data_IF_575792621296
#
_entry.id   IF_575792621296
#
_cell.length_a   1.000
_cell.length_b   1.000
_cell.length_c   1.000
_cell.angle_alpha   90.00
_cell.angle_beta   90.00
_cell.angle_gamma   90.00
#
_symmetry.space_group_name_H-M   'P 1'
#
loop_
_entity.id
_entity.type
_entity.pdbx_description
1 polymer ?
#
# COMPACT_ATOMS: atom_id res chain seq x y z
N UNK A 1 -18.35 2.64 21.76
CA UNK A 1 -20.29 2.53 21.45
C UNK A 1 -20.10 2.53 20.10
N UNK A 2 -20.85 1.95 19.37
CA UNK A 2 -21.02 1.28 18.24
C UNK A 2 -22.49 1.19 17.92
N UNK A 3 -23.30 1.17 17.09
CA UNK A 3 -24.77 0.92 16.45
C UNK A 3 -25.39 1.25 15.08
N UNK A 4 -26.01 0.70 14.86
CA UNK A 4 -26.74 0.61 13.45
C UNK A 4 -28.65 0.64 13.71
N UNK A 5 -28.36 1.41 13.07
CA UNK A 5 -29.83 1.61 13.12
C UNK A 5 -31.09 1.15 11.49
N UNK A 6 -31.89 0.79 11.84
CA UNK A 6 -32.91 0.23 10.51
C UNK A 6 -33.54 1.79 10.59
N UNK A 7 -33.54 3.24 9.69
CA UNK A 7 -34.45 4.16 10.54
C UNK A 7 -35.92 4.04 9.19
N UNK A 8 -35.79 3.13 8.08
CA UNK A 8 -36.77 2.74 7.55
C UNK A 8 -36.15 1.09 6.71
N UNK A 9 -37.10 0.78 5.39
CA UNK A 9 -36.94 -0.69 4.85
C UNK A 9 -36.03 0.21 3.62
N UNK A 10 -36.12 1.39 3.11
CA UNK A 10 -35.23 1.78 2.51
C UNK A 10 -33.45 2.72 3.12
N UNK A 11 -33.42 2.96 4.30
CA UNK A 11 -32.82 3.36 5.13
C UNK A 11 -32.15 2.99 6.71
N UNK A 12 -30.53 3.25 6.57
CA UNK A 12 -29.86 2.14 7.07
C UNK A 12 -29.19 3.48 7.49
N UNK A 13 -28.53 4.16 9.05
CA UNK A 13 -27.64 4.47 9.09
C UNK A 13 -26.68 4.27 10.75
N UNK A 14 -25.49 4.12 10.49
CA UNK A 14 -24.52 4.12 12.05
C UNK A 14 -23.83 4.86 12.50
N UNK A 15 -23.72 5.05 13.70
CA UNK A 15 -22.41 5.71 14.83
C UNK A 15 -22.02 5.14 15.48
N UNK A 16 -20.50 5.14 15.23
CA UNK A 16 -19.46 4.87 16.33
C UNK A 16 -18.96 5.80 17.11
N UNK A 17 -18.21 5.26 18.07
CA UNK A 17 -17.61 6.41 19.17
C UNK A 17 -16.24 5.59 19.64
N UNK A 18 -15.15 5.94 19.96
CA UNK A 18 -14.39 5.44 20.46
C UNK A 18 -13.39 5.98 21.36
N UNK A 19 -13.56 6.33 22.58
CA UNK A 19 -12.36 6.53 23.21
C UNK A 19 -11.32 6.03 23.89
N UNK A 20 -10.36 6.57 23.76
CA UNK A 20 -9.04 5.62 24.16
C UNK A 20 -8.04 6.58 24.57
N UNK A 21 -7.29 5.92 25.76
CA UNK A 21 -6.33 6.63 26.60
C UNK A 21 -4.89 5.92 26.79
N UNK A 22 -3.87 6.80 26.32
CA UNK A 22 -2.84 6.29 26.02
C UNK A 22 -1.17 7.24 27.17
N UNK A 23 -0.78 6.21 27.70
CA UNK A 23 0.34 7.11 28.76
C UNK A 23 1.34 7.67 28.23
N UNK A 24 1.77 7.12 26.73
CA UNK A 24 2.65 8.12 25.82
C UNK A 24 2.06 8.99 24.97
N UNK A 25 0.63 9.24 24.49
CA UNK A 25 0.15 9.77 23.71
C UNK A 25 -1.30 10.88 24.05
N UNK A 26 -1.60 10.59 24.96
CA UNK A 26 -2.68 10.81 25.85
C UNK A 26 -4.24 10.48 25.77
N UNK A 27 -5.31 11.12 25.28
CA UNK A 27 -6.42 10.87 25.04
C UNK A 27 -6.68 10.76 23.64
N UNK A 28 -7.55 10.05 22.95
CA UNK A 28 -7.81 10.47 21.85
C UNK A 28 -9.51 9.74 21.79
N UNK A 29 -10.87 10.63 21.30
CA UNK A 29 -12.05 10.51 20.54
C UNK A 29 -11.94 10.62 19.05
N UNK A 30 -12.36 9.37 18.63
CA UNK A 30 -12.83 8.86 17.38
C UNK A 30 -14.03 8.64 17.06
N UNK A 31 -14.60 9.23 15.98
CA UNK A 31 -16.11 9.03 15.57
C UNK A 31 -16.43 8.62 14.36
N UNK A 32 -17.18 7.66 13.98
CA UNK A 32 -17.96 7.38 12.63
C UNK A 32 -19.66 7.65 12.26
N UNK A 33 -19.67 8.32 11.15
CA UNK A 33 -21.19 8.23 10.89
C UNK A 33 -20.85 7.02 9.55
N UNK A 34 -22.03 7.04 9.00
CA UNK A 34 -22.16 6.08 7.64
C UNK A 34 -23.97 5.93 7.64
N UNK A 35 -24.45 6.28 6.59
CA UNK A 35 -25.41 5.79 5.40
C UNK A 35 -25.54 5.10 4.39
N UNK A 36 -26.52 4.25 4.79
CA UNK A 36 -26.86 3.35 3.03
C UNK A 36 -28.47 3.87 3.06
N UNK A 37 -28.95 4.42 2.22
CA UNK A 37 -30.07 4.38 1.34
C UNK A 37 -30.04 3.35 -0.37
N UNK A 38 -31.53 2.85 -0.03
CA UNK A 38 -31.55 2.13 -0.87
C UNK A 38 -33.21 2.81 -1.86
N UNK A 39 -32.65 3.34 -2.72
CA UNK A 39 -33.22 3.81 -3.62
C UNK A 39 -34.60 3.16 -4.45
N UNK A 40 -34.23 1.46 -4.35
CA UNK A 40 -35.13 0.88 -5.20
C UNK A 40 -33.89 0.02 -5.22
N UNK A 41 -34.79 -1.51 -5.62
CA UNK A 41 -34.40 -3.21 -5.30
C UNK A 41 -32.86 -3.09 -6.00
N UNK A 42 -32.51 -1.92 -7.37
CA UNK A 42 -31.57 -2.03 -8.22
C UNK A 42 -30.54 -1.20 -7.80
N UNK A 43 -31.05 -0.36 -6.69
CA UNK A 43 -30.25 0.79 -6.64
C UNK A 43 -29.40 1.60 -5.53
N UNK A 44 -28.61 1.84 -5.02
CA UNK A 44 -28.84 2.11 -3.27
C UNK A 44 -27.23 2.85 -3.39
N UNK A 45 -27.37 4.16 -2.58
CA UNK A 45 -26.27 5.10 -2.28
C UNK A 45 -25.84 4.69 -1.38
N UNK A 46 -23.94 4.91 -0.77
CA UNK A 46 -23.48 4.83 0.57
C UNK A 46 -22.48 5.48 1.01
N UNK A 47 -22.30 6.25 2.20
CA UNK A 47 -21.61 7.03 2.74
C UNK A 47 -20.76 6.96 3.84
N UNK A 48 -19.50 7.27 4.28
CA UNK A 48 -19.52 7.64 5.41
C UNK A 48 -18.37 8.83 5.75
N UNK A 49 -18.37 9.36 6.81
CA UNK A 49 -17.77 10.11 7.49
C UNK A 49 -17.15 9.54 8.47
N UNK A 50 -15.52 9.18 8.98
CA UNK A 50 -14.86 9.30 9.90
C UNK A 50 -13.25 9.74 10.64
N UNK A 51 -13.26 9.84 11.70
CA UNK A 51 -11.79 10.20 12.15
C UNK A 51 -11.14 9.07 12.83
N UNK A 52 -9.67 8.87 12.54
CA UNK A 52 -9.03 8.08 12.84
C UNK A 52 -7.78 8.65 13.84
N UNK A 53 -6.97 7.56 14.47
CA UNK A 53 -5.66 7.65 14.96
C UNK A 53 -4.60 6.43 15.21
N UNK A 54 -3.68 6.88 14.84
CA UNK A 54 -2.57 5.73 14.83
C UNK A 54 -1.28 6.47 15.78
N UNK A 55 -0.95 5.48 16.69
CA UNK A 55 0.18 5.71 17.82
C UNK A 55 1.21 5.18 17.12
N UNK A 56 2.74 5.89 16.81
CA UNK A 56 3.79 5.39 16.45
C UNK A 56 4.22 4.25 17.12
N UNK A 57 4.34 3.24 16.06
CA UNK A 57 5.07 1.95 16.90
C UNK A 57 6.35 2.09 18.08
N UNK A 58 6.66 0.77 18.53
CA UNK A 58 7.77 0.99 19.33
C UNK A 58 9.00 0.40 18.16
N UNK A 59 8.80 0.03 17.25
CA UNK A 59 9.96 0.47 16.32
C UNK A 59 10.57 1.63 15.83
N UNK A 60 9.41 2.28 15.65
CA UNK A 60 9.20 3.33 14.62
C UNK A 60 10.02 4.90 15.56
N UNK A 61 9.59 4.60 16.74
CA UNK A 61 10.19 5.66 17.98
C UNK A 61 11.64 5.24 18.43
N UNK A 62 12.47 4.27 18.60
CA UNK A 62 13.05 3.60 19.27
C UNK A 62 14.41 2.37 18.37
N UNK A 63 14.20 2.38 17.05
CA UNK A 63 14.58 1.43 16.28
C UNK A 63 16.19 2.00 16.04
N UNK A 64 16.94 1.35 16.47
CA UNK A 64 18.38 2.27 15.99
C UNK A 64 18.93 0.97 15.16
N UNK A 65 18.89 0.68 13.83
CA UNK A 65 19.43 -0.19 12.48
C UNK A 65 21.01 0.92 11.73
N UNK A 66 21.80 -0.01 11.55
CA UNK A 66 23.07 0.42 10.83
C UNK A 66 23.11 -0.94 9.61
N UNK A 67 23.02 -0.65 8.65
CA UNK A 67 23.30 -1.22 7.26
C UNK A 67 24.09 -0.93 6.32
N UNK A 68 25.21 -1.33 5.57
CA UNK A 68 26.10 -1.37 4.95
C UNK A 68 25.44 -1.54 3.63
N UNK A 69 25.79 -0.73 2.55
CA UNK A 69 24.55 -0.36 1.29
C UNK A 69 25.60 0.08 0.40
N UNK A 70 25.84 -0.60 -1.17
CA UNK A 70 26.33 0.12 -2.37
C UNK A 70 25.44 1.28 -2.35
N UNK A 71 26.39 2.45 -2.49
CA UNK A 71 25.53 3.71 -3.28
C UNK A 71 26.13 3.78 -4.86
N UNK A 72 25.29 3.41 -5.42
CA UNK A 72 24.71 3.31 -6.86
C UNK A 72 25.64 4.78 -7.74
N UNK A 73 25.39 6.14 -6.76
CA UNK A 73 26.23 7.00 -7.43
C UNK A 73 27.68 7.30 -6.48
N UNK A 74 27.97 7.43 -5.86
CA UNK A 74 29.25 7.30 -5.47
C UNK A 74 30.02 6.00 -5.70
N UNK A 75 29.38 4.74 -6.03
CA UNK A 75 30.01 3.70 -6.32
C UNK A 75 31.12 2.87 -5.17
N UNK A 76 30.16 3.48 -3.92
CA UNK A 76 31.40 2.55 -2.74
C UNK A 76 30.19 2.52 -1.80
N UNK A 77 30.51 1.42 -0.83
CA UNK A 77 30.16 1.11 0.38
C UNK A 77 29.74 1.86 1.33
N UNK A 78 27.94 2.35 1.63
CA UNK A 78 28.33 3.23 3.29
C UNK A 78 27.47 2.70 4.22
N UNK A 79 27.81 3.14 5.19
CA UNK A 79 26.86 2.82 6.30
C UNK A 79 25.68 3.98 6.61
N UNK A 80 24.39 3.07 6.53
CA UNK A 80 23.12 4.21 6.30
C UNK A 80 22.44 3.72 7.85
N UNK A 81 22.34 4.51 8.63
CA UNK A 81 21.65 4.25 9.92
C UNK A 81 20.23 5.16 9.72
N UNK A 82 19.13 3.69 10.45
CA UNK A 82 18.14 4.42 10.81
C UNK A 82 17.85 4.73 12.04
N UNK A 83 17.74 5.66 12.84
CA UNK A 83 18.12 5.63 13.95
C UNK A 83 16.82 6.65 14.69
N UNK A 84 16.25 6.48 16.14
CA UNK A 84 15.74 6.95 16.67
C UNK A 84 15.32 8.63 16.71
N UNK A 85 14.05 8.92 16.47
CA UNK A 85 14.19 10.71 16.03
C UNK A 85 14.93 11.53 17.32
N UNK A 86 14.94 10.87 18.56
CA UNK A 86 15.21 11.72 19.75
C UNK A 86 16.46 11.51 20.19
N UNK A 87 17.45 10.45 19.24
CA UNK A 87 18.73 10.39 19.34
C UNK A 87 20.00 11.60 18.64
N UNK A 88 20.52 12.13 19.41
CA UNK A 88 21.55 13.51 19.46
C UNK A 88 22.04 13.67 18.18
N UNK A 89 22.09 12.36 17.27
CA UNK A 89 22.15 12.75 15.77
C UNK A 89 21.49 12.83 14.68
N UNK A 90 19.85 12.94 15.41
CA UNK A 90 18.43 13.06 14.74
C UNK A 90 18.36 14.55 15.04
N UNK A 91 18.82 14.96 16.43
CA UNK A 91 18.14 16.22 17.29
C UNK A 91 18.88 17.64 16.36
N UNK A 92 20.07 17.07 15.31
CA UNK A 92 20.84 17.94 14.96
C UNK A 92 20.38 18.08 13.67
N UNK A 93 19.31 17.52 13.12
CA UNK A 93 18.75 17.28 11.38
C UNK A 93 17.16 17.15 12.02
N UNK A 94 16.68 18.27 13.30
CA UNK A 94 15.28 18.54 13.01
C UNK A 94 14.38 17.07 13.91
N UNK A 95 15.29 16.32 14.28
CA UNK A 95 14.65 15.13 15.15
C UNK A 95 13.74 15.67 16.56
N UNK A 96 12.14 14.87 16.70
CA UNK A 96 11.84 15.21 17.52
C UNK A 96 11.10 13.84 18.20
N UNK A 97 10.57 13.96 19.78
CA UNK A 97 9.78 13.23 19.84
C UNK A 97 8.65 12.77 18.94
N UNK A 98 8.12 11.28 18.69
CA UNK A 98 7.22 11.30 17.55
C UNK A 98 5.71 11.54 18.52
N UNK A 99 4.37 12.31 17.43
CA UNK A 99 3.25 12.17 17.61
C UNK A 99 2.46 11.14 16.87
N UNK A 100 1.44 10.91 17.18
CA UNK A 100 0.60 9.99 16.60
C UNK A 100 -0.70 10.94 15.28
N UNK A 101 -0.36 10.30 14.57
CA UNK A 101 -1.32 10.27 13.17
C UNK A 101 -2.30 10.66 13.37
N UNK A 102 -3.06 11.41 12.77
CA UNK A 102 -4.48 11.81 13.07
C UNK A 102 -5.21 11.68 11.78
N UNK A 103 -6.11 11.30 11.08
CA UNK A 103 -7.33 11.24 10.01
C UNK A 103 -8.64 11.66 10.08
N UNK A 104 -8.87 12.13 8.66
CA UNK A 104 -10.19 12.37 8.48
C UNK A 104 -10.62 11.87 7.37
N UNK A 105 -11.24 11.08 7.23
CA UNK A 105 -11.51 10.07 5.96
C UNK A 105 -13.23 10.19 5.86
N UNK A 106 -13.47 10.28 4.30
CA UNK A 106 -14.72 10.57 3.84
C UNK A 106 -15.24 9.66 2.59
N UNK A 107 -16.06 8.80 2.54
CA UNK A 107 -16.08 8.27 1.37
C UNK A 107 -17.72 8.33 0.96
N UNK A 108 -18.15 8.59 -0.59
CA UNK A 108 -19.24 8.22 -0.86
C UNK A 108 -19.22 7.32 -2.45
N UNK A 109 -20.30 6.70 -2.23
CA UNK A 109 -20.19 5.20 -3.28
C UNK A 109 -21.78 5.29 -3.16
N UNK A 110 -21.75 3.70 -4.60
CA UNK A 110 -23.17 4.21 -5.16
C UNK A 110 -22.98 2.16 -5.89
N UNK A 111 -24.11 1.53 -5.46
CA UNK A 111 -24.22 0.07 -5.75
C UNK A 111 -25.74 -0.29 -6.79
N UNK A 112 -25.58 -0.42 -8.07
CA UNK A 112 -26.80 -0.89 -8.88
C UNK A 112 -26.25 -2.08 -9.79
N UNK A 113 -27.19 -2.38 -10.13
CA UNK A 113 -27.05 -3.79 -11.12
C UNK A 113 -28.22 -3.43 -12.88
N UNK A 114 -27.17 -3.64 -13.98
CA UNK A 114 -28.09 -3.04 -15.02
C UNK A 114 -27.69 -4.69 -15.64
N UNK A 115 -29.14 -5.39 -16.17
CA UNK A 115 -28.94 -6.59 -17.52
C UNK A 115 -27.40 -7.37 -16.79
N UNK A 116 -28.38 -7.52 -15.38
CA UNK A 116 -27.67 -9.20 -14.35
C UNK A 116 -26.00 -8.88 -14.26
N UNK A 117 -25.43 -7.39 -14.40
CA UNK A 117 -24.25 -6.61 -14.02
C UNK A 117 -24.40 -5.93 -12.79
N UNK A 118 -23.72 -6.19 -11.82
CA UNK A 118 -23.64 -5.73 -10.58
C UNK A 118 -22.10 -4.78 -10.63
N UNK A 119 -22.99 -3.42 -10.08
CA UNK A 119 -21.34 -2.71 -10.15
C UNK A 119 -21.89 -1.70 -8.39
N UNK A 120 -20.27 -1.95 -8.42
CA UNK A 120 -20.01 -0.91 -6.37
C UNK A 120 -19.03 0.10 -7.24
N UNK A 121 -19.41 1.81 -7.57
CA UNK A 121 -18.49 2.32 -7.43
C UNK A 121 -18.21 3.83 -6.46
N UNK A 122 -17.17 3.70 -5.61
CA UNK A 122 -16.87 4.78 -4.79
C UNK A 122 -15.73 5.56 -4.99
N UNK A 123 -16.18 6.62 -4.03
CA UNK A 123 -15.03 7.66 -4.61
C UNK A 123 -14.43 7.78 -2.42
N UNK A 124 -13.49 7.81 -2.86
CA UNK A 124 -12.59 7.88 -0.83
C UNK A 124 -11.66 9.23 -1.04
N UNK A 125 -11.92 9.96 0.24
CA UNK A 125 -10.67 10.77 0.38
C UNK A 125 -10.17 10.81 1.92
N UNK A 126 -8.51 10.58 1.74
CA UNK A 126 -8.17 10.49 3.22
C UNK A 126 -7.32 11.63 3.55
N UNK A 127 -7.19 12.34 4.67
CA UNK A 127 -6.40 13.28 5.04
C UNK A 127 -5.85 13.04 6.16
N UNK A 128 -3.96 12.95 5.95
CA UNK A 128 -3.45 12.48 7.47
C UNK A 128 -2.88 13.56 7.59
N UNK A 129 -2.96 13.86 9.02
CA UNK A 129 -2.11 14.91 9.51
C UNK A 129 -0.85 14.15 10.95
N UNK A 130 0.41 14.53 11.03
CA UNK A 130 1.15 14.52 11.73
C UNK A 130 1.83 12.99 11.06
N UNK A 131 1.97 12.60 9.56
CA UNK A 131 1.78 11.59 9.31
C UNK A 131 3.02 11.00 9.46
N UNK A 132 3.26 10.03 10.37
CA UNK A 132 4.77 8.88 10.11
C UNK A 132 5.03 8.53 9.23
N UNK A 133 6.59 8.88 8.26
CA UNK A 133 7.19 8.13 7.79
C UNK A 133 8.92 8.67 7.97
N UNK A 134 9.86 7.83 7.23
CA UNK A 134 10.94 7.96 7.56
C UNK A 134 11.31 9.48 6.56
N UNK A 135 12.13 10.32 7.10
CA UNK A 135 12.82 11.26 6.60
C UNK A 135 13.88 11.33 5.60
N UNK A 136 14.19 12.28 4.57
CA UNK A 136 15.57 12.12 3.78
C UNK A 136 16.30 11.20 4.80
N UNK A 137 17.44 10.79 3.77
CA UNK A 137 18.33 10.95 4.28
C UNK A 137 19.76 12.00 4.72
N UNK A 138 19.94 12.26 5.48
CA UNK A 138 20.95 12.75 6.02
C UNK A 138 22.49 12.36 6.04
N UNK A 139 23.32 13.32 5.99
CA UNK A 139 24.90 13.29 6.09
C UNK A 139 25.61 13.51 6.98
N UNK A 140 26.23 12.70 7.49
CA UNK A 140 27.29 13.76 8.58
C UNK A 140 28.51 13.78 8.06
N UNK A 141 29.57 15.56 8.45
CA UNK A 141 30.35 15.85 8.04
C UNK A 141 31.46 15.30 9.14
N UNK A 142 33.17 14.90 8.23
CA UNK A 142 33.96 14.24 9.24
C UNK A 142 33.94 14.70 10.89
N UNK A 143 34.00 16.81 10.81
CA UNK A 143 33.79 17.32 11.93
C UNK A 143 32.91 17.40 12.79
N UNK A 144 31.84 16.99 12.11
CA UNK A 144 30.50 16.51 13.24
C UNK A 144 30.78 15.41 13.86
N UNK A 145 31.37 14.43 12.94
CA UNK A 145 31.35 12.87 13.69
C UNK A 145 32.44 13.49 14.92
N UNK A 146 33.50 13.65 15.00
CA UNK A 146 35.11 14.07 15.41
C UNK A 146 34.14 14.88 16.43
N UNK A 147 33.22 16.04 16.84
CA UNK A 147 32.46 16.67 17.40
C UNK A 147 31.55 15.63 18.42
N UNK A 148 31.07 14.88 17.92
CA UNK A 148 30.03 13.78 18.62
C UNK A 148 30.80 13.11 19.20
N UNK A 149 31.62 12.47 18.50
CA UNK A 149 32.41 11.34 19.56
C UNK A 149 33.13 12.00 20.51
N UNK A 150 33.61 12.69 20.54
CA UNK A 150 34.09 13.68 21.86
C UNK A 150 33.62 13.82 22.77
N UNK A 151 32.05 13.94 22.13
CA UNK A 151 30.94 14.29 23.11
C UNK A 151 30.48 13.01 23.86
N UNK A 152 31.00 12.36 23.49
CA UNK A 152 30.89 10.83 24.15
C UNK A 152 29.27 10.03 23.22
N UNK A 153 29.26 10.26 22.13
CA UNK A 153 28.11 9.99 21.47
C UNK A 153 28.94 8.61 20.03
N UNK A 154 29.49 8.11 20.70
CA UNK A 154 30.01 7.23 20.15
C UNK A 154 29.68 5.98 18.77
N UNK A 155 28.25 6.17 18.98
CA UNK A 155 27.33 5.77 17.65
C UNK A 155 27.54 6.75 16.20
N UNK A 156 27.99 7.73 16.00
CA UNK A 156 28.04 8.60 15.38
C UNK A 156 29.24 8.28 14.15
N UNK A 157 30.43 7.88 14.67
CA UNK A 157 31.26 7.11 13.87
C UNK A 157 30.92 5.87 12.55
N UNK A 158 29.87 5.14 13.01
CA UNK A 158 29.27 4.11 12.05
C UNK A 158 27.63 5.55 11.38
N UNK A 159 27.61 6.48 11.63
CA UNK A 159 26.20 6.97 10.86
C UNK A 159 26.80 8.06 9.79
N UNK A 160 27.37 7.89 9.11
CA UNK A 160 28.10 8.67 8.08
C UNK A 160 26.49 9.24 6.90
N UNK A 161 25.88 8.40 6.48
CA UNK A 161 24.39 8.32 6.03
C UNK A 161 23.40 8.23 7.41
N UNK A 162 22.16 8.69 7.46
CA UNK A 162 21.15 8.50 8.60
C UNK A 162 19.83 9.38 7.80
N UNK A 163 18.88 8.39 8.32
CA UNK A 163 17.46 8.56 8.42
C UNK A 163 16.91 8.44 9.66
N UNK A 164 15.61 9.31 10.27
CA UNK A 164 14.86 8.78 11.77
C UNK A 164 13.20 9.26 10.91
N UNK A 165 12.54 8.62 11.90
CA UNK A 165 10.66 8.91 11.69
C UNK A 165 10.77 10.03 12.01
N UNK A 166 10.02 10.56 11.42
CA UNK A 166 8.86 12.56 11.62
C UNK A 166 7.91 11.95 11.93
N UNK A 167 7.17 13.59 11.87
CA UNK A 167 5.58 13.34 11.96
C UNK A 167 5.23 14.82 11.13
N UNK A 168 6.45 14.90 10.03
CA UNK A 168 6.68 17.00 10.17
C UNK A 168 5.65 17.23 8.43
N UNK A 169 4.91 16.36 8.08
CA UNK A 169 3.77 16.27 6.68
C UNK A 169 2.39 15.85 6.66
N UNK A 170 1.75 16.41 6.15
CA UNK A 170 0.32 15.95 5.90
C UNK A 170 0.25 15.35 4.88
N UNK A 171 -0.83 14.67 4.43
CA UNK A 171 -1.17 13.78 3.07
C UNK A 171 -2.34 14.00 2.76
N UNK A 172 -2.89 13.80 1.55
CA UNK A 172 -4.19 13.65 1.39
C UNK A 172 -4.01 12.71 0.22
N UNK A 173 -4.59 11.61 0.09
CA UNK A 173 -5.22 10.57 -0.57
C UNK A 173 -6.42 10.35 -0.85
N UNK A 174 -6.60 10.70 -2.51
CA UNK A 174 -8.02 10.55 -2.73
C UNK A 174 -7.88 9.50 -4.35
N UNK A 175 -9.35 8.94 -4.31
CA UNK A 175 -9.77 7.94 -5.28
C UNK A 175 -10.65 7.11 -5.71
N UNK A 176 -11.15 6.56 -6.70
CA UNK A 176 -12.43 5.76 -7.01
C UNK A 176 -11.69 4.34 -7.04
N UNK A 177 -13.03 3.72 -6.70
CA UNK A 177 -12.80 2.04 -6.90
C UNK A 177 -13.94 1.99 -7.96
N UNK A 178 -13.78 0.76 -8.66
CA UNK A 178 -14.80 0.38 -9.59
C UNK A 178 -14.89 -1.62 -9.29
N UNK A 179 -15.82 -1.70 -8.92
CA UNK A 179 -16.22 -3.35 -9.18
C UNK A 179 -17.28 -3.80 -9.89
N UNK A 180 -17.38 -4.55 -10.72
CA UNK A 180 -18.52 -4.86 -11.76
C UNK A 180 -17.86 -6.94 -11.77
N UNK A 181 -18.95 -7.40 -11.69
CA UNK A 181 -19.66 -8.74 -11.42
C UNK A 181 -20.51 -9.17 -12.38
N UNK A 182 -20.72 -9.89 -13.08
CA UNK A 182 -21.74 -10.81 -13.96
C UNK A 182 -21.37 -12.19 -14.08
N UNK A 183 -22.51 -13.18 -14.10
CA UNK A 183 -22.46 -14.08 -14.31
C UNK A 183 -23.15 -14.74 -15.63
N UNK A 184 -22.59 -15.33 -16.22
CA UNK A 184 -23.26 -16.48 -17.51
C UNK A 184 -23.53 -17.61 -17.72
N UNK A 185 -24.63 -17.89 -18.48
CA UNK A 185 -24.74 -19.52 -18.30
C UNK A 185 -24.31 -19.41 -20.20
N UNK A 186 -22.87 -20.05 -20.21
CA UNK A 186 -22.03 -20.16 -22.00
C UNK A 186 -21.36 -21.39 -21.66
N UNK A 187 -21.00 -22.08 -22.68
CA UNK A 187 -20.00 -22.54 -23.34
C UNK A 187 -20.14 -24.26 -22.48
N UNK A 188 -21.81 -24.12 -22.05
CA UNK A 188 -22.13 -25.63 -21.45
C UNK A 188 -21.88 -25.59 -19.49
N UNK A 189 -21.48 -24.52 -19.09
CA UNK A 189 -21.22 -24.46 -17.55
C UNK A 189 -21.75 -22.91 -17.55
N UNK A 190 -21.34 -21.95 -16.20
CA UNK A 190 -21.15 -20.92 -15.52
C UNK A 190 -19.57 -20.27 -15.31
N UNK A 191 -20.11 -18.97 -16.52
CA UNK A 191 -19.11 -18.12 -16.71
C UNK A 191 -19.24 -16.75 -15.38
N UNK A 192 -18.10 -16.69 -14.59
CA UNK A 192 -18.40 -15.83 -13.97
C UNK A 192 -16.95 -14.39 -14.19
N UNK A 193 -17.67 -13.11 -14.47
CA UNK A 193 -16.54 -12.46 -14.96
C UNK A 193 -16.97 -11.24 -14.09
N UNK A 194 -15.38 -10.55 -13.22
CA UNK A 194 -15.75 -9.50 -12.80
C UNK A 194 -14.55 -8.46 -12.73
N UNK A 195 -14.22 -7.40 -12.63
CA UNK A 195 -13.38 -6.54 -13.03
C UNK A 195 -13.44 -5.61 -11.69
N UNK A 196 -12.16 -5.41 -11.11
CA UNK A 196 -11.63 -4.82 -9.84
C UNK A 196 -10.58 -3.86 -10.40
N UNK A 197 -11.19 -2.00 -10.46
CA UNK A 197 -10.56 -1.08 -10.59
C UNK A 197 -9.88 -0.29 -9.96
N UNK A 198 -9.01 0.14 -9.13
CA UNK A 198 -9.07 1.27 -8.59
C UNK A 198 -7.88 2.83 -9.58
N UNK A 199 -8.30 3.84 -8.61
CA UNK A 199 -7.76 4.94 -9.23
C UNK A 199 -7.23 5.43 -7.50
N UNK A 200 -5.97 5.74 -7.51
CA UNK A 200 -5.22 6.64 -6.09
C UNK A 200 -4.47 7.41 -6.54
N UNK A 201 -4.65 8.77 -5.87
CA UNK A 201 -3.73 9.63 -5.79
C UNK A 201 -3.79 9.93 -4.55
N UNK A 202 -2.27 10.36 -4.23
CA UNK A 202 -1.79 11.03 -2.91
C UNK A 202 -0.84 12.07 -3.13
N UNK A 203 -1.31 13.07 -2.14
CA UNK A 203 -0.34 14.48 -2.19
C UNK A 203 -0.17 14.50 -1.06
N UNK A 204 1.67 15.20 -0.65
CA UNK A 204 1.90 15.90 0.24
C UNK A 204 1.22 17.55 0.15
N UNK A 205 0.76 17.60 1.25
CA UNK A 205 -0.37 19.30 1.33
C UNK A 205 0.69 20.14 2.39
N UNK A 206 1.31 19.18 3.29
CA UNK A 206 2.30 19.96 4.40
C UNK A 206 3.34 19.25 4.48
N UNK A 207 4.72 19.69 4.38
CA UNK A 207 5.88 19.16 5.12
C UNK A 207 7.01 20.66 5.36
N UNK A 208 8.24 19.74 6.21
CA UNK A 208 8.73 20.61 6.78
C UNK A 208 9.91 20.12 5.49
N UNK A 209 10.44 21.36 5.04
CA UNK A 209 11.49 20.84 4.03
C UNK A 209 12.96 20.72 4.89
N UNK A 210 13.52 20.63 5.95
CA UNK A 210 14.04 20.41 6.64
C UNK A 210 14.50 18.83 6.79
N UNK A 211 13.17 18.33 6.82
CA UNK A 211 13.28 16.42 7.45
C UNK A 211 12.61 15.65 5.95
N UNK A 212 12.34 16.55 5.04
CA UNK A 212 11.62 16.16 3.25
C UNK A 212 12.05 16.31 2.54
N UNK A 213 12.98 16.23 1.53
CA UNK A 213 13.07 16.66 0.44
C UNK A 213 12.52 16.72 -0.98
N UNK A 214 12.75 17.03 -1.69
CA UNK A 214 11.59 16.88 -3.44
C UNK A 214 11.84 15.42 -3.65
N UNK A 215 12.95 14.44 -3.30
CA UNK A 215 12.75 13.28 -3.91
C UNK A 215 11.59 12.41 -2.80
N UNK A 216 12.08 12.66 -1.67
CA UNK A 216 11.18 12.03 -0.36
C UNK A 216 9.35 12.29 -1.05
N UNK A 217 9.04 13.50 -1.21
CA UNK A 217 7.76 14.05 -1.35
C UNK A 217 7.71 12.82 -2.72
N UNK A 218 8.21 13.04 -3.55
CA UNK A 218 7.90 12.11 -5.31
C UNK A 218 7.82 10.87 -4.57
N UNK A 219 8.53 10.63 -3.69
CA UNK A 219 8.23 8.92 -3.21
C UNK A 219 6.78 8.44 -2.96
N UNK A 220 6.48 9.72 -1.48
CA UNK A 220 5.71 9.58 -1.07
C UNK A 220 4.30 9.37 -1.58
N UNK A 221 4.45 10.43 -2.98
CA UNK A 221 3.51 10.45 -3.86
C UNK A 221 3.13 9.55 -5.09
N UNK A 222 4.40 8.80 -5.40
CA UNK A 222 4.35 8.02 -7.07
C UNK A 222 5.51 6.79 -6.59
N UNK A 223 5.53 6.02 -5.36
CA UNK A 223 6.15 4.60 -5.39
C UNK A 223 5.09 3.37 -5.57
N UNK A 224 3.95 4.32 -5.19
CA UNK A 224 2.76 2.87 -5.82
C UNK A 224 1.85 3.97 -6.97
N UNK A 225 1.55 2.71 -7.69
CA UNK A 225 0.93 3.01 -9.19
C UNK A 225 -0.10 3.33 -8.81
N UNK A 226 -0.84 4.63 -9.41
CA UNK A 226 -1.84 5.36 -9.17
C UNK A 226 -3.06 4.55 -9.86
N UNK A 227 -2.96 3.57 -10.99
CA UNK A 227 -4.11 3.16 -11.81
C UNK A 227 -3.77 1.57 -11.33
N UNK A 228 -4.56 1.06 -11.29
CA UNK A 228 -4.58 -0.71 -10.75
C UNK A 228 -5.89 -1.31 -11.60
N UNK A 229 -6.16 -2.30 -11.91
CA UNK A 229 -7.49 -2.97 -12.64
C UNK A 229 -6.81 -4.67 -12.86
N UNK A 230 -7.75 -5.26 -12.62
CA UNK A 230 -7.81 -6.56 -12.51
C UNK A 230 -9.24 -7.27 -13.62
N UNK A 231 -9.24 -7.76 -14.46
CA UNK A 231 -10.17 -8.59 -14.60
C UNK A 231 -10.25 -10.33 -14.87
N UNK A 232 -10.94 -10.77 -14.18
CA UNK A 232 -11.04 -12.05 -14.10
C UNK A 232 -12.09 -12.84 -14.87
N UNK A 233 -11.66 -13.76 -15.51
CA UNK A 233 -13.03 -14.66 -15.95
C UNK A 233 -12.74 -16.20 -15.16
N UNK A 234 -13.63 -16.54 -14.69
CA UNK A 234 -13.92 -17.64 -13.62
C UNK A 234 -14.76 -18.93 -13.95
N UNK A 235 -14.56 -19.90 -15.17
CA UNK A 235 -15.46 -21.10 -15.53
C UNK A 235 -15.73 -21.84 -14.95
N UNK A 236 -16.79 -22.44 -14.77
CA UNK A 236 -17.61 -23.38 -14.17
C UNK A 236 -18.24 -24.71 -14.97
N UNK A 237 -17.51 -25.82 -15.30
CA UNK A 237 -18.21 -26.41 -16.00
C UNK A 237 -17.65 -28.11 -16.05
N UNK A 238 -18.40 -29.02 -14.80
CA UNK A 238 -18.22 -30.00 -14.05
C UNK A 238 -17.69 -31.06 -15.42
N UNK A 239 -16.39 -31.63 -15.00
CA UNK A 239 -15.74 -31.89 -13.67
C UNK A 239 -14.25 -30.39 -13.62
N UNK A 240 -14.52 -29.80 -14.31
CA UNK A 240 -13.43 -28.95 -14.70
C UNK A 240 -13.92 -26.88 -14.05
N UNK A 241 -13.04 -26.67 -13.52
CA UNK A 241 -12.99 -25.01 -13.28
C UNK A 241 -11.89 -24.58 -14.02
N UNK A 242 -11.99 -23.65 -14.91
CA UNK A 242 -11.20 -22.60 -15.43
C UNK A 242 -11.39 -21.01 -15.05
N UNK A 243 -9.71 -20.98 -14.55
CA UNK A 243 -9.92 -19.30 -14.33
C UNK A 243 -8.20 -18.89 -15.28
N UNK A 244 -9.17 -17.39 -15.63
CA UNK A 244 -7.80 -16.44 -16.27
C UNK A 244 -8.16 -15.17 -15.89
N UNK A 245 -6.63 -14.48 -15.53
CA UNK A 245 -6.84 -12.88 -15.23
C UNK A 245 -5.73 -12.03 -15.98
N UNK A 246 -6.82 -10.82 -16.13
CA UNK A 246 -5.31 -10.18 -16.73
C UNK A 246 -5.37 -8.97 -15.91
N UNK A 247 -4.21 -8.64 -15.06
CA UNK A 247 -3.85 -7.21 -14.24
C UNK A 247 -3.23 -6.54 -15.15
N UNK A 248 -3.51 -4.97 -14.71
CA UNK A 248 -2.66 -3.76 -14.73
C UNK A 248 -1.89 -3.52 -13.64
N UNK A 249 -0.66 -2.82 -13.98
CA UNK A 249 0.05 -1.92 -12.63
C UNK A 249 0.27 -1.07 -13.85
N UNK A 250 -0.02 0.41 -12.97
CA UNK A 250 0.32 1.32 -13.71
C UNK A 250 2.36 1.90 -13.46
N UNK A 251 2.42 3.00 -13.78
CA UNK A 251 3.77 3.26 -13.58
C UNK A 251 4.05 4.05 -11.77
N UNK A 252 5.26 3.08 -11.70
CA UNK A 252 5.69 3.77 -10.80
C UNK A 252 7.16 4.35 -10.40
N UNK A 253 7.15 5.16 -9.20
CA UNK A 253 8.87 5.22 -9.12
C UNK A 253 9.41 4.44 -7.70
N UNK A 254 10.67 4.48 -7.97
CA UNK A 254 11.50 4.21 -6.97
C UNK A 254 12.85 4.78 -6.62
N UNK A 255 12.39 5.18 -5.19
CA UNK A 255 13.88 6.54 -4.92
C UNK A 255 15.10 6.07 -4.79
N UNK A 256 15.01 4.84 -4.78
CA UNK A 256 16.80 4.17 -4.80
C UNK A 256 17.22 4.02 -5.80
N UNK A 257 16.68 3.57 -6.54
CA UNK A 257 16.85 3.71 -8.30
C UNK A 257 16.96 4.52 -8.76
N UNK A 258 16.39 6.03 -8.30
CA UNK A 258 15.72 7.44 -8.46
C UNK A 258 15.03 7.17 -10.51
N UNK A 259 14.17 6.35 -9.98
CA UNK A 259 13.84 6.37 -12.02
C UNK A 259 12.23 5.93 -11.69
N UNK A 260 11.14 6.26 -12.46
CA UNK A 260 9.97 5.62 -12.81
C UNK A 260 10.49 4.71 -13.48
N UNK A 261 9.56 4.11 -13.45
CA UNK A 261 8.85 2.32 -14.00
C UNK A 261 7.65 2.41 -15.11
N UNK A 262 7.71 1.60 -16.02
CA UNK A 262 6.73 1.68 -16.83
C UNK A 262 5.38 0.57 -16.16
N UNK A 263 4.57 0.75 -16.73
CA UNK A 263 3.48 0.20 -15.91
C UNK A 263 3.60 -1.71 -17.02
N UNK A 264 3.12 -2.47 -16.69
CA UNK A 264 3.08 -4.08 -17.25
C UNK A 264 1.73 -4.61 -16.78
N UNK A 265 1.04 -5.24 -17.81
CA UNK A 265 0.04 -6.15 -17.46
C UNK A 265 0.68 -7.46 -17.63
N UNK A 266 0.72 -8.61 -16.31
CA UNK A 266 0.78 -9.55 -15.89
C UNK A 266 -0.95 -10.16 -15.95
N UNK A 267 -0.62 -11.72 -16.66
CA UNK A 267 -1.93 -12.73 -17.21
C UNK A 267 -1.56 -13.78 -15.92
N UNK A 268 -2.50 -14.46 -15.23
CA UNK A 268 -2.47 -15.41 -14.77
C UNK A 268 -3.58 -16.66 -15.35
N UNK A 269 -3.38 -18.09 -15.42
CA UNK A 269 -4.44 -18.81 -15.38
C UNK A 269 -4.51 -20.10 -14.58
N UNK A 270 -5.56 -20.81 -14.28
CA UNK A 270 -5.39 -21.92 -13.09
C UNK A 270 -6.52 -22.89 -13.92
N UNK A 271 -6.40 -24.20 -13.81
CA UNK A 271 -7.42 -25.10 -14.63
C UNK A 271 -7.51 -26.33 -13.29
N UNK A 272 -8.63 -26.34 -12.84
CA UNK A 272 -8.66 -26.97 -11.51
C UNK A 272 -9.90 -28.48 -12.17
N UNK A 273 -9.50 -29.64 -11.95
CA UNK A 273 -10.40 -30.79 -12.31
C UNK A 273 -10.38 -31.78 -11.26
N UNK A 274 -11.97 -32.24 -10.77
CA UNK A 274 -12.62 -32.67 -9.81
C UNK A 274 -12.49 -34.25 -10.25
N UNK A 275 -11.27 -34.75 -9.50
CA UNK A 275 -11.50 -35.94 -10.25
C UNK A 275 -11.98 -37.05 -9.24
N UNK A 276 -12.26 -36.92 -7.89
CA UNK A 276 -13.52 -37.67 -7.06
C UNK A 276 -14.09 -36.67 -6.20
N UNK A 277 -15.42 -36.89 -5.43
CA UNK A 277 -15.91 -36.23 -4.58
C UNK A 277 -15.09 -35.21 -3.70
N UNK A 278 -14.14 -35.86 -3.27
CA UNK A 278 -13.13 -35.47 -2.18
C UNK A 278 -12.54 -35.13 -2.92
N UNK A 279 -11.36 -35.71 -4.07
CA UNK A 279 -10.10 -35.21 -4.74
C UNK A 279 -10.20 -34.15 -6.04
N UNK A 280 -9.12 -32.67 -5.65
CA UNK A 280 -8.99 -31.65 -6.88
C UNK A 280 -7.69 -31.64 -7.31
N UNK A 281 -7.73 -32.12 -8.57
CA UNK A 281 -6.22 -31.56 -9.08
C UNK A 281 -6.09 -30.27 -9.63
N UNK A 282 -5.48 -29.65 -9.06
CA UNK A 282 -5.07 -27.94 -10.05
C UNK A 282 -3.64 -27.80 -10.67
N UNK A 283 -3.87 -27.19 -11.38
CA UNK A 283 -2.72 -26.71 -12.03
C UNK A 283 -2.51 -25.02 -12.98
N UNK A 284 -1.64 -24.35 -12.44
CA UNK A 284 -1.64 -23.08 -12.94
C UNK A 284 -0.36 -22.17 -13.21
N UNK A 285 -0.56 -21.58 -13.50
CA UNK A 285 0.44 -20.47 -14.20
C UNK A 285 0.14 -18.98 -13.63
N UNK A 286 1.13 -18.45 -12.55
CA UNK A 286 1.25 -17.06 -12.52
C UNK A 286 2.27 -16.33 -13.97
N UNK A 287 1.54 -15.27 -13.90
CA UNK A 287 2.46 -14.35 -14.76
C UNK A 287 2.77 -15.20 -16.19
N UNK A 288 2.23 -15.50 -16.58
CA UNK A 288 2.46 -16.37 -17.84
C UNK A 288 3.21 -15.65 -19.38
N UNK A 289 3.03 -14.41 -19.15
CA UNK A 289 3.87 -13.93 -20.09
C UNK A 289 5.12 -13.46 -19.97
N UNK A 290 5.80 -14.02 -18.49
CA UNK A 290 7.08 -13.93 -17.92
C UNK A 290 7.63 -12.56 -18.32
N UNK A 291 6.47 -11.49 -17.56
CA UNK A 291 6.58 -10.31 -17.21
C UNK A 291 7.50 -9.94 -16.40
N UNK A 292 8.52 -9.05 -16.65
CA UNK A 292 9.42 -8.38 -15.80
C UNK A 292 9.35 -7.00 -15.30
N UNK A 293 9.59 -6.28 -14.33
CA UNK A 293 10.11 -4.88 -14.55
C UNK A 293 11.12 -4.19 -15.81
N UNK A 294 11.10 -2.73 -16.17
CA UNK A 294 12.11 -2.42 -16.76
C UNK A 294 13.53 -2.63 -15.91
N UNK A 295 14.41 -3.01 -16.83
CA UNK A 295 15.81 -3.32 -16.24
C UNK A 295 16.70 -2.25 -15.92
N UNK A 296 17.07 -2.38 -14.67
CA UNK A 296 18.19 -1.04 -14.49
C UNK A 296 19.51 -1.74 -13.95
N UNK A 297 20.63 -1.17 -15.68
CA UNK A 297 22.12 -1.76 -15.64
C UNK A 297 22.77 -1.25 -14.22
N UNK A 298 22.48 -0.17 -13.79
CA UNK A 298 23.39 0.45 -12.87
C UNK A 298 23.18 -0.23 -11.50
N UNK A 299 22.10 -0.64 -11.61
CA UNK A 299 21.49 -1.21 -10.30
C UNK A 299 22.15 -2.95 -10.36
N UNK A 300 21.98 -3.93 -11.74
CA UNK A 300 22.98 -4.84 -11.78
C UNK A 300 24.02 -4.40 -12.00
N UNK A 301 24.85 -3.85 -11.86
CA UNK A 301 26.47 -3.56 -11.71
C UNK A 301 26.68 -3.67 -10.24
N UNK A 302 26.09 -2.71 -9.84
CA UNK A 302 25.93 -2.45 -8.25
C UNK A 302 25.88 -3.30 -7.11
N UNK A 303 25.02 -3.87 -7.21
CA UNK A 303 23.97 -4.78 -6.58
C UNK A 303 23.46 -6.44 -6.58
N UNK A 304 23.88 -6.71 -8.26
CA UNK A 304 23.72 -7.96 -9.02
C UNK A 304 22.16 -8.33 -8.92
N UNK A 305 21.37 -6.78 -8.84
CA UNK A 305 19.71 -7.18 -9.43
C UNK A 305 19.54 -6.17 -9.91
N UNK A 306 18.94 -6.87 -11.59
CA UNK A 306 17.99 -5.52 -12.99
C UNK A 306 17.44 -5.70 -12.57
N UNK A 307 16.32 -5.50 -11.22
CA UNK A 307 14.95 -4.83 -11.16
C UNK A 307 14.89 -4.57 -10.26
N UNK A 308 14.07 -3.58 -10.35
CA UNK A 308 13.17 -2.95 -8.52
C UNK A 308 12.63 -3.72 -7.70
N UNK A 309 13.65 -3.74 -6.71
CA UNK A 309 12.88 -4.71 -5.63
C UNK A 309 11.33 -4.09 -5.27
N UNK A 310 10.97 -3.32 -5.10
CA UNK A 310 9.40 -2.01 -5.25
C UNK A 310 8.75 -2.94 -6.23
N UNK A 311 9.27 -3.42 -7.17
CA UNK A 311 7.88 -3.58 -8.38
C UNK A 311 6.50 -4.28 -7.24
N UNK A 312 5.52 -3.83 -8.12
CA UNK A 312 3.85 -4.17 -7.18
C UNK A 312 3.53 -5.49 -7.92
N UNK A 313 4.22 -5.69 -8.69
CA UNK A 313 4.11 -7.36 -9.11
C UNK A 313 5.16 -8.34 -9.02
N UNK A 314 5.97 -8.03 -8.15
CA UNK A 314 7.25 -8.32 -7.98
C UNK A 314 7.87 -9.06 -9.36
N UNK A 315 9.25 -9.16 -9.47
CA UNK A 315 10.66 -9.09 -10.45
C UNK A 315 11.19 -10.97 -11.08
N UNK A 316 10.18 -11.88 -10.40
CA UNK A 316 11.01 -13.28 -10.41
C UNK A 316 10.17 -13.79 -11.88
N UNK A 317 9.52 -13.43 -12.58
CA UNK A 317 9.04 -13.63 -14.31
C UNK A 317 7.93 -14.44 -13.90
N UNK A 318 7.75 -16.01 -14.54
CA UNK A 318 6.17 -16.15 -14.49
C UNK A 318 6.65 -17.78 -13.37
N UNK A 319 5.56 -18.06 -12.36
CA UNK A 319 5.83 -19.12 -11.90
C UNK A 319 4.31 -20.36 -12.34
N UNK A 320 5.13 -21.31 -12.40
CA UNK A 320 4.38 -22.77 -12.78
C UNK A 320 3.90 -23.45 -11.11
N UNK A 321 3.13 -23.94 -10.66
CA UNK A 321 2.44 -24.35 -9.81
C UNK A 321 1.32 -26.14 -10.02
N UNK A 322 1.60 -26.66 -9.16
CA UNK A 322 0.24 -28.02 -9.13
C UNK A 322 0.02 -28.11 -7.69
N UNK A 323 -1.18 -28.38 -7.42
CA UNK A 323 -2.13 -28.25 -6.24
C UNK A 323 -2.61 -29.67 -5.99
N UNK A 324 -2.81 -30.75 -5.14
CA UNK A 324 -3.74 -30.94 -4.82
C UNK A 324 -4.52 -31.05 -3.48
N UNK A 325 -5.81 -30.73 -3.66
CA UNK A 325 -6.97 -30.56 -2.98
C UNK A 325 -7.35 -31.80 -2.28
N UNK A 326 -7.51 -32.17 -0.87
CA UNK A 326 -8.13 -33.09 -0.61
C UNK A 326 -9.64 -32.46 0.77
N UNK A 327 -10.49 -33.05 0.09
CA UNK A 327 -12.02 -32.43 1.25
C UNK A 327 -12.24 -33.71 2.19
N UNK A 328 -12.13 -33.74 3.36
CA UNK A 328 -12.44 -34.84 4.21
C UNK A 328 -13.75 -35.16 4.50
#
# INVERSE_FOLDING_TARGET
LDGDWKLSSAWTAGLALRWEDFDDFGSTLNGKVSSRYKVNDHFAFRGSFNTGFRAPTPGQSNAFNVSTQFDLVRRELVNNGTIPSTHPVALLRGGKPLDAEKSVNFSFGTTFDVNSVNFAVDYFSITVKDRLAVSQNFSLTQPEIDALVLSGITSAANLQNFRFFTNDFETRTSGIDVVASHSVQQFGGQTEFSLAYNYTSTSVTKFNPVTLDAGRIRQLESALPSSRYSITANHFNKPWRLLARLSYYGDWYDSEDGRDYKGKFVVDAEAAYKVTKSLTLIAGVQNILDETPDRNPDAAAGVGNAYSQFSPFGFNGGFMYTRVKWDF
#
